data_IF_855697375987
#
_entry.id   IF_855697375987
#
_cell.length_a   1.000
_cell.length_b   1.000
_cell.length_c   1.000
_cell.angle_alpha   90.00
_cell.angle_beta   90.00
_cell.angle_gamma   90.00
#
_symmetry.space_group_name_H-M   'P 1'
#
loop_
_entity.id
_entity.type
_entity.pdbx_description
1 polymer ?
#
# COMPACT_ATOMS: atom_id res chain seq x y z
N UNK A 1 1.10 24.96 -1.45
CA UNK A 1 2.02 23.72 -1.10
C UNK A 1 0.94 22.71 -1.34
N UNK A 2 1.23 21.98 -2.43
CA UNK A 2 0.45 20.50 -2.16
C UNK A 2 1.51 19.98 -1.30
N UNK A 3 1.03 19.38 -0.18
CA UNK A 3 1.77 18.85 1.00
C UNK A 3 1.93 17.24 0.51
N UNK A 4 2.67 16.79 -0.40
CA UNK A 4 2.76 15.26 -0.83
C UNK A 4 2.87 14.24 0.50
N UNK A 5 1.76 13.97 1.15
CA UNK A 5 2.23 13.33 2.15
C UNK A 5 2.72 12.27 1.82
N UNK A 6 4.10 11.92 2.62
CA UNK A 6 5.25 11.46 2.64
C UNK A 6 4.08 10.53 3.83
N UNK A 7 3.94 9.05 2.88
CA UNK A 7 3.24 7.70 3.06
C UNK A 7 4.56 7.43 4.70
N UNK A 8 4.32 7.72 5.83
CA UNK A 8 4.31 6.96 7.01
C UNK A 8 4.06 5.82 7.27
N UNK A 9 5.23 5.15 8.26
CA UNK A 9 4.73 3.68 8.47
C UNK A 9 4.29 4.01 9.83
N UNK A 10 2.52 4.42 10.10
CA UNK A 10 1.88 4.26 11.28
C UNK A 10 3.04 3.45 12.95
N UNK A 11 3.49 2.17 12.28
CA UNK A 11 3.35 1.46 13.83
C UNK A 11 5.00 1.56 14.04
N UNK A 12 5.86 1.71 13.15
CA UNK A 12 7.47 2.02 13.67
C UNK A 12 7.90 3.81 13.22
N UNK A 13 6.72 4.38 12.64
CA UNK A 13 7.27 5.66 11.82
C UNK A 13 8.29 5.74 10.71
N UNK A 14 8.18 4.45 9.98
CA UNK A 14 9.74 4.88 8.54
C UNK A 14 8.83 5.45 7.85
N UNK A 15 9.41 6.33 7.36
CA UNK A 15 9.26 7.23 6.30
C UNK A 15 10.41 6.93 5.21
N UNK A 16 10.86 5.92 4.72
CA UNK A 16 11.75 6.20 4.09
C UNK A 16 11.05 5.20 2.71
N UNK A 17 10.46 6.05 1.83
CA UNK A 17 9.46 5.22 0.55
C UNK A 17 10.45 3.49 0.13
N UNK A 18 11.49 4.05 -0.01
CA UNK A 18 12.54 2.55 -0.58
C UNK A 18 11.88 1.35 0.49
N UNK A 19 11.37 1.89 1.33
CA UNK A 19 11.57 0.44 2.60
C UNK A 19 9.28 0.29 2.54
N UNK A 20 8.50 1.10 1.67
CA UNK A 20 7.50 1.01 1.55
C UNK A 20 7.11 0.70 0.47
N UNK A 21 6.64 -1.09 0.54
CA UNK A 21 6.48 -1.44 -0.94
C UNK A 21 5.06 -1.60 -0.93
N UNK A 22 4.51 -1.49 -2.30
CA UNK A 22 3.25 -1.65 -2.69
C UNK A 22 3.18 -2.69 -2.77
N UNK A 23 1.99 -3.79 -2.34
CA UNK A 23 1.52 -4.69 -2.93
C UNK A 23 0.10 -4.79 -3.03
N UNK A 24 -0.33 -6.41 -3.74
CA UNK A 24 -1.87 -6.24 -3.62
C UNK A 24 -2.36 -7.62 -2.92
N UNK A 25 -3.58 -6.67 -1.99
CA UNK A 25 -4.30 -7.61 -1.42
C UNK A 25 -4.89 -8.55 -2.15
N UNK A 26 -4.48 -9.79 -2.00
CA UNK A 26 -5.33 -10.99 -2.61
C UNK A 26 -6.79 -11.31 -1.81
N UNK A 27 -6.76 -10.34 -0.60
CA UNK A 27 -8.20 -10.74 -0.09
C UNK A 27 -9.39 -10.41 -0.29
N UNK A 28 -9.11 -8.85 -1.35
CA UNK A 28 -10.32 -7.82 -1.79
C UNK A 28 -9.61 -7.85 -3.21
N UNK A 29 -10.53 -8.58 -3.82
CA UNK A 29 -11.05 -8.18 -5.26
C UNK A 29 -11.95 -6.73 -5.63
N UNK A 30 -11.33 -5.68 -5.90
CA UNK A 30 -12.00 -4.75 -6.23
C UNK A 30 -13.00 -4.77 -7.59
N UNK A 31 -12.57 -5.14 -8.48
CA UNK A 31 -13.40 -5.50 -9.84
C UNK A 31 -12.60 -6.75 -10.45
N UNK A 32 -13.20 -7.38 -11.85
CA UNK A 32 -12.75 -7.65 -12.59
C UNK A 32 -12.42 -6.96 -13.66
N UNK A 33 -11.05 -7.02 -14.61
CA UNK A 33 -10.49 -6.18 -15.55
C UNK A 33 -11.24 -7.18 -16.77
N UNK A 34 -11.79 -6.22 -17.71
CA UNK A 34 -12.50 -6.80 -19.50
C UNK A 34 -11.46 -7.92 -19.92
N UNK A 35 -10.42 -8.19 -19.50
CA UNK A 35 -9.38 -9.41 -20.13
C UNK A 35 -10.00 -10.82 -18.88
N UNK A 36 -11.08 -10.94 -17.75
CA UNK A 36 -11.60 -11.31 -17.23
C UNK A 36 -10.03 -11.94 -15.57
N UNK A 37 -9.17 -10.31 -15.87
CA UNK A 37 -8.03 -10.83 -14.87
C UNK A 37 -8.94 -10.38 -13.36
N UNK A 38 -8.82 -10.48 -11.99
CA UNK A 38 -8.53 -9.80 -10.89
C UNK A 38 -8.28 -9.18 -10.41
N UNK A 39 -8.88 -7.77 -10.71
CA UNK A 39 -8.26 -6.55 -9.95
C UNK A 39 -7.71 -6.47 -8.42
N UNK A 40 -7.03 -6.29 -7.47
CA UNK A 40 -6.90 -6.25 -6.26
C UNK A 40 -6.52 -4.56 -5.47
N UNK A 41 -7.18 -4.93 -4.21
CA UNK A 41 -6.70 -3.53 -3.42
C UNK A 41 -5.09 -3.60 -3.01
N UNK A 42 -4.77 -2.26 -3.31
CA UNK A 42 -3.21 -2.20 -3.22
C UNK A 42 -3.20 -1.72 -1.31
N UNK A 43 -2.20 -2.49 -0.85
CA UNK A 43 -1.46 -2.06 0.23
C UNK A 43 -0.05 -1.64 0.44
N UNK A 44 0.39 -1.04 1.42
CA UNK A 44 1.72 -0.70 1.43
C UNK A 44 2.06 -1.72 2.43
N UNK A 45 3.25 -2.49 2.74
CA UNK A 45 4.31 -3.55 3.29
C UNK A 45 5.12 -2.50 3.65
N UNK A 46 5.86 -2.18 5.26
CA UNK A 46 6.88 -1.31 5.63
C UNK A 46 7.98 -3.00 5.43
N UNK A 47 8.71 -2.28 5.01
CA UNK A 47 10.14 -3.20 4.76
C UNK A 47 11.03 -3.48 6.60
N UNK A 48 10.92 -2.39 7.33
CA UNK A 48 11.30 -2.62 8.57
C UNK A 48 10.66 -3.43 9.51
N UNK A 49 9.19 -2.87 9.80
CA UNK A 49 8.63 -3.53 11.14
C UNK A 49 7.38 -4.54 10.31
N UNK A 50 6.96 -4.83 9.10
CA UNK A 50 6.63 -5.84 8.59
C UNK A 50 4.91 -5.64 8.81
N UNK A 51 4.95 -4.37 8.82
CA UNK A 51 3.29 -3.44 9.03
C UNK A 51 3.11 -3.25 7.62
N UNK A 52 1.68 -4.02 7.31
CA UNK A 52 0.80 -3.60 6.17
C UNK A 52 -0.31 -2.83 6.18
N UNK A 53 -0.67 -1.43 5.73
CA UNK A 53 -1.43 -0.66 5.94
C UNK A 53 -2.01 -0.03 4.25
N UNK A 54 -3.04 0.46 4.11
CA UNK A 54 -3.57 1.17 3.14
C UNK A 54 -3.01 2.55 2.88
N UNK A 55 -2.66 2.64 1.23
CA UNK A 55 -1.93 3.65 0.44
C UNK A 55 -3.32 4.77 0.16
N UNK A 56 -3.59 5.16 1.70
CA UNK A 56 -4.96 6.36 1.70
C UNK A 56 -5.33 7.15 2.78
N UNK A 57 -4.31 7.00 3.28
CA UNK A 57 -4.58 8.25 4.97
C UNK A 57 -3.89 9.29 4.99
#
# INVERSE_FOLDING_TARGET
MTETKRTKCGSCGEENPRKLHEEPDKTQVLYYSMQGSPVYKKRIKCGSCGTVFDRGQ
#
